data_IF_554288609526
#
_entry.id   IF_554288609526
#
_cell.length_a   1.000
_cell.length_b   1.000
_cell.length_c   1.000
_cell.angle_alpha   90.00
_cell.angle_beta   90.00
_cell.angle_gamma   90.00
#
_symmetry.space_group_name_H-M   'P 1'
#
loop_
_entity.id
_entity.type
_entity.pdbx_description
1 polymer ?
#
# COMPACT_ATOMS: atom_id res chain seq x y z
N UNK A 1 12.58 -1.71 -18.15
CA UNK A 1 12.56 -2.74 -18.18
C UNK A 1 13.22 -3.08 -17.02
N UNK A 2 14.63 -2.36 -16.49
CA UNK A 2 15.17 -3.06 -14.92
C UNK A 2 14.49 -2.71 -13.35
N UNK A 3 13.23 -2.29 -13.22
CA UNK A 3 12.27 -2.13 -12.04
C UNK A 3 11.69 -3.17 -12.22
N UNK A 4 10.85 -4.21 -13.13
CA UNK A 4 10.10 -5.44 -12.99
C UNK A 4 11.19 -6.43 -12.41
N UNK A 5 12.53 -6.39 -12.96
CA UNK A 5 13.56 -7.47 -12.92
C UNK A 5 13.62 -8.44 -11.29
N UNK A 6 14.04 -7.29 -10.68
CA UNK A 6 13.79 -7.66 -9.24
C UNK A 6 12.70 -8.42 -8.26
N UNK A 7 11.46 -7.42 -8.95
CA UNK A 7 10.51 -8.08 -8.16
C UNK A 7 10.47 -9.77 -8.51
N UNK A 8 10.39 -10.12 -9.91
CA UNK A 8 10.46 -11.12 -10.26
C UNK A 8 11.36 -12.21 -9.96
N UNK A 9 12.31 -11.79 -9.66
CA UNK A 9 13.70 -12.63 -9.06
C UNK A 9 13.01 -13.21 -7.79
N UNK A 10 12.67 -12.04 -7.19
CA UNK A 10 11.95 -12.13 -5.31
C UNK A 10 10.76 -13.07 -5.34
N UNK A 11 9.80 -13.02 -5.97
CA UNK A 11 9.12 -14.09 -6.71
C UNK A 11 9.78 -15.37 -6.87
N UNK A 12 10.91 -15.49 -7.83
CA UNK A 12 10.99 -16.92 -8.25
C UNK A 12 12.04 -17.32 -7.13
N UNK A 13 12.90 -16.44 -6.05
CA UNK A 13 13.32 -17.11 -4.54
C UNK A 13 12.28 -17.61 -4.17
N UNK A 14 11.25 -17.06 -3.62
CA UNK A 14 10.05 -17.58 -2.87
C UNK A 14 9.56 -18.74 -3.39
N UNK A 15 9.54 -18.83 -4.61
CA UNK A 15 9.02 -20.03 -4.96
C UNK A 15 9.93 -21.11 -5.04
N UNK A 16 11.01 -21.21 -5.19
CA UNK A 16 12.62 -22.16 -4.88
C UNK A 16 12.28 -22.58 -3.25
N UNK A 17 12.00 -21.15 -2.61
CA UNK A 17 12.33 -21.64 -0.83
C UNK A 17 11.41 -22.53 -1.17
N UNK A 18 10.26 -22.41 -1.30
CA UNK A 18 8.78 -22.97 -0.52
C UNK A 18 8.78 -24.63 -1.21
N UNK A 19 9.23 -24.42 -2.34
CA UNK A 19 9.94 -25.83 -3.38
C UNK A 19 10.50 -26.70 -2.29
N UNK A 20 11.49 -25.77 -1.70
CA UNK A 20 13.22 -26.71 -0.75
C UNK A 20 12.21 -27.16 0.41
N UNK A 21 11.85 -25.86 0.87
CA UNK A 21 11.70 -25.96 2.86
C UNK A 21 10.45 -25.89 3.39
N UNK A 22 9.26 -26.28 2.04
CA UNK A 22 7.72 -26.24 2.49
C UNK A 22 7.39 -24.97 3.49
N UNK A 23 7.45 -23.65 2.88
CA UNK A 23 7.91 -22.87 3.97
C UNK A 23 6.28 -22.30 4.11
N UNK A 24 6.25 -22.06 5.78
CA UNK A 24 4.95 -21.95 6.41
C UNK A 24 4.25 -20.27 6.22
N UNK A 25 3.58 -20.53 5.31
CA UNK A 25 2.88 -19.13 4.67
C UNK A 25 2.01 -18.67 5.83
N UNK A 26 1.43 -19.03 6.42
CA UNK A 26 0.66 -18.49 7.76
C UNK A 26 1.74 -17.88 8.91
N UNK A 27 2.68 -18.20 9.22
CA UNK A 27 3.46 -17.98 9.89
C UNK A 27 4.30 -16.51 9.32
N UNK A 28 4.63 -16.59 8.00
CA UNK A 28 5.17 -15.39 7.06
C UNK A 28 4.07 -14.36 6.72
N UNK A 29 2.99 -14.58 6.80
CA UNK A 29 1.87 -13.30 6.70
C UNK A 29 1.46 -13.21 8.08
N UNK A 30 1.66 -13.52 9.08
CA UNK A 30 1.41 -13.04 10.49
C UNK A 30 2.35 -11.73 10.85
N UNK A 31 4.04 -12.46 10.43
CA UNK A 31 5.24 -11.94 10.53
C UNK A 31 4.64 -10.29 9.82
N UNK A 32 4.36 -10.70 8.55
CA UNK A 32 4.09 -9.73 7.34
C UNK A 32 3.34 -8.49 8.14
N UNK A 33 1.76 -8.53 9.07
CA UNK A 33 1.03 -8.10 8.71
C UNK A 33 1.04 -7.23 10.17
N UNK A 34 1.66 -7.72 11.12
CA UNK A 34 1.57 -7.51 12.36
C UNK A 34 2.63 -6.76 12.93
N UNK A 35 3.88 -6.64 12.14
CA UNK A 35 5.04 -6.34 12.31
C UNK A 35 5.49 -5.28 11.46
N UNK A 36 6.00 -6.02 9.89
CA UNK A 36 6.65 -5.31 8.97
C UNK A 36 6.09 -4.45 8.47
N UNK A 37 4.49 -4.40 7.97
CA UNK A 37 3.73 -3.47 7.35
C UNK A 37 2.93 -2.35 8.17
N UNK A 38 2.85 -2.54 9.61
CA UNK A 38 2.62 -1.42 10.17
C UNK A 38 3.96 -0.48 10.42
N UNK A 39 4.73 -1.39 10.89
CA UNK A 39 6.05 -0.58 10.94
C UNK A 39 6.79 0.04 9.45
N UNK A 40 6.24 -0.41 8.39
CA UNK A 40 6.19 0.32 7.02
C UNK A 40 5.69 1.40 6.89
N UNK A 41 4.31 1.19 7.39
CA UNK A 41 3.09 2.33 6.95
C UNK A 41 3.97 3.52 7.99
N UNK A 42 4.02 3.05 9.24
CA UNK A 42 4.50 3.92 10.28
C UNK A 42 5.17 5.42 9.50
N UNK A 43 6.39 4.35 9.11
CA UNK A 43 7.88 4.96 8.40
C UNK A 43 7.07 6.31 7.36
N UNK A 44 6.63 5.38 5.93
CA UNK A 44 5.80 5.74 5.11
C UNK A 44 5.26 7.27 5.60
N UNK A 45 4.32 7.07 6.54
CA UNK A 45 3.18 8.19 6.86
C UNK A 45 4.53 9.26 7.59
N UNK A 46 5.20 8.90 8.67
CA UNK A 46 6.18 9.59 9.33
C UNK A 46 7.13 10.52 8.19
N UNK A 47 7.69 10.23 7.76
CA UNK A 47 8.45 10.85 6.58
C UNK A 47 7.41 11.23 5.26
N UNK A 48 6.39 11.13 5.04
CA UNK A 48 5.51 11.86 4.29
C UNK A 48 5.55 13.74 4.67
N UNK A 49 6.05 14.26 4.10
CA UNK A 49 5.46 15.88 4.12
C UNK A 49 4.29 16.45 3.31
N UNK A 50 3.30 16.52 3.74
CA UNK A 50 1.78 16.57 3.43
C UNK A 50 1.81 18.37 3.67
N UNK A 51 1.73 18.73 2.09
CA UNK A 51 2.18 19.94 2.11
C UNK A 51 0.25 20.27 1.00
N UNK A 52 -0.25 21.37 0.61
CA UNK A 52 -1.18 21.45 0.32
C UNK A 52 -1.58 20.78 -1.81
N UNK A 53 -0.54 20.57 -2.60
CA UNK A 53 -0.69 19.87 -3.35
C UNK A 53 -0.61 18.29 -2.99
N UNK A 54 -0.29 17.88 -1.78
CA UNK A 54 -0.46 16.75 -1.40
C UNK A 54 -1.90 16.09 -1.31
N UNK A 55 -2.28 17.62 -0.36
CA UNK A 55 -3.74 16.83 -0.40
C UNK A 55 -5.00 17.19 -1.63
N UNK A 56 -4.48 17.65 -2.59
CA UNK A 56 -5.09 17.57 -4.08
C UNK A 56 -4.96 16.15 -4.54
N UNK A 57 -3.50 15.82 -4.68
CA UNK A 57 -3.42 14.43 -4.80
C UNK A 57 -4.30 13.47 -4.34
N UNK A 58 -4.27 13.54 -3.05
CA UNK A 58 -5.57 12.77 -1.98
C UNK A 58 -6.61 13.17 -2.51
N UNK A 59 -6.93 14.18 -2.75
CA UNK A 59 -8.35 14.30 -3.27
C UNK A 59 -9.09 13.42 -4.22
N UNK A 60 -7.90 13.41 -5.26
CA UNK A 60 -8.16 13.11 -6.35
C UNK A 60 -8.30 11.31 -6.63
N UNK A 61 -7.07 10.72 -5.84
CA UNK A 61 -6.80 9.58 -5.61
C UNK A 61 -8.20 8.97 -4.68
N UNK A 62 -8.79 9.96 -3.76
CA UNK A 62 -10.23 9.30 -3.55
C UNK A 62 -10.98 9.53 -4.29
N UNK A 63 -11.52 10.30 -4.86
CA UNK A 63 -12.52 10.45 -6.05
C UNK A 63 -12.46 9.11 -7.07
N UNK A 64 -11.63 8.51 -7.47
CA UNK A 64 -10.71 7.60 -8.44
C UNK A 64 -11.33 6.25 -7.62
N UNK A 65 -10.94 5.87 -6.74
CA UNK A 65 -11.61 4.98 -5.88
C UNK A 65 -12.87 4.70 -5.68
N UNK A 66 -13.72 6.13 -5.14
CA UNK A 66 -15.28 5.81 -5.43
C UNK A 66 -15.85 5.35 -6.74
N UNK A 67 -15.13 6.34 -7.81
CA UNK A 67 -15.44 6.37 -9.22
C UNK A 67 -15.24 4.64 -9.45
N UNK A 68 -14.44 3.91 -9.48
CA UNK A 68 -13.80 2.34 -9.86
C UNK A 68 -14.91 1.90 -8.82
N UNK A 69 -15.15 2.15 -7.60
CA UNK A 69 -16.33 1.58 -6.78
C UNK A 69 -17.33 1.15 -7.46
N UNK A 70 -17.89 2.66 -7.78
CA UNK A 70 -19.49 2.65 -8.50
C UNK A 70 -19.21 1.86 -9.78
N UNK A 71 -18.32 2.18 -10.68
CA UNK A 71 -18.65 1.51 -12.18
C UNK A 71 -18.26 -0.06 -11.85
N UNK A 72 -17.55 -0.62 -11.22
CA UNK A 72 -17.64 -2.32 -10.44
C UNK A 72 -19.06 -2.43 -9.91
N UNK A 73 -20.05 -1.75 -9.19
CA UNK A 73 -20.82 -2.21 -8.99
C UNK A 73 -22.08 -2.50 -10.31
N UNK A 74 -21.87 -1.42 -11.18
CA UNK A 74 -22.66 -1.50 -12.65
C UNK A 74 -22.22 -2.52 -13.13
N UNK A 75 -20.76 -2.77 -13.48
CA UNK A 75 -20.20 -3.85 -14.35
C UNK A 75 -20.94 -4.91 -14.01
N UNK A 76 -20.44 -5.18 -12.26
CA UNK A 76 -21.49 -6.57 -11.74
C UNK A 76 -22.32 -6.66 -11.96
N UNK A 77 -23.61 -5.58 -11.67
CA UNK A 77 -24.62 -5.83 -11.79
C UNK A 77 -25.45 -6.06 -13.33
N UNK A 78 -24.86 -5.87 -14.45
CA UNK A 78 -25.03 -5.77 -15.68
C UNK A 78 -24.63 -7.41 -15.68
N UNK A 79 -23.57 -7.91 -15.48
CA UNK A 79 -23.30 -9.01 -15.79
C UNK A 79 -23.77 -9.86 -14.76
N UNK A 80 -24.90 -9.67 -13.58
CA UNK A 80 -25.35 -10.57 -12.75
C UNK A 80 -24.60 -11.16 -11.37
N UNK A 81 -24.07 -10.61 -11.96
CA UNK A 81 -22.99 -11.23 -10.22
C UNK A 81 -23.83 -10.79 -9.64
N UNK A 82 -23.54 -12.20 -8.44
CA UNK A 82 -23.96 -12.34 -6.86
C UNK A 82 -23.01 -10.96 -6.25
N UNK A 83 -23.53 -10.82 -4.91
CA UNK A 83 -23.02 -9.77 -3.59
C UNK A 83 -21.63 -10.05 -3.93
N UNK A 84 -20.81 -11.40 -3.14
CA UNK A 84 -19.37 -11.84 -3.48
C UNK A 84 -19.04 -12.22 -4.42
N UNK A 85 -18.97 -11.58 -5.91
CA UNK A 85 -18.45 -11.42 -7.31
C UNK A 85 -18.28 -9.88 -7.34
N UNK A 86 -19.38 -9.60 -7.13
CA UNK A 86 -19.03 -8.07 -7.08
C UNK A 86 -18.41 -7.23 -5.98
N UNK A 87 -18.07 -7.76 -5.01
CA UNK A 87 -17.12 -7.45 -3.78
C UNK A 87 -15.82 -8.03 -4.40
N UNK A 88 -15.71 -8.70 -4.93
CA UNK A 88 -14.10 -9.15 -4.98
C UNK A 88 -13.92 -7.94 -6.36
N UNK A 89 -14.96 -8.14 -7.53
CA UNK A 89 -14.81 -7.36 -8.62
C UNK A 89 -14.03 -5.93 -7.84
N UNK A 90 -14.64 -5.26 -6.90
CA UNK A 90 -14.35 -4.05 -6.34
C UNK A 90 -12.86 -3.84 -6.03
N UNK A 91 -12.62 -5.19 -5.13
CA UNK A 91 -11.32 -5.31 -4.12
C UNK A 91 -10.46 -5.33 -5.71
N UNK A 92 -10.23 -5.90 -6.70
CA UNK A 92 -9.45 -5.99 -7.58
C UNK A 92 -9.33 -4.85 -8.77
N UNK A 93 -10.70 -3.94 -8.94
CA UNK A 93 -10.83 -2.74 -9.58
C UNK A 93 -9.79 -1.32 -8.77
N UNK A 94 -10.46 -1.47 -7.38
CA UNK A 94 -10.15 -0.28 -6.53
C UNK A 94 -8.62 -0.28 -6.09
N UNK A 95 -7.96 -1.84 -5.56
CA UNK A 95 -6.91 -1.47 -5.26
C UNK A 95 -5.61 -2.17 -5.76
N UNK A 96 -4.77 -1.89 -6.38
CA UNK A 96 -3.69 -1.84 -7.27
C UNK A 96 -2.27 -1.83 -6.61
N UNK A 97 -1.42 -2.40 -7.20
CA UNK A 97 -0.27 -2.38 -6.22
C UNK A 97 0.69 -1.08 -6.76
N UNK A 98 0.20 -0.23 -6.09
CA UNK A 98 0.64 1.02 -6.32
C UNK A 98 2.19 1.32 -5.40
N UNK A 99 2.11 0.56 -4.55
CA UNK A 99 3.77 0.89 -3.79
C UNK A 99 4.76 0.21 -4.61
N UNK A 100 5.14 -1.33 -5.08
CA UNK A 100 6.05 -1.68 -5.94
C UNK A 100 6.20 -0.94 -7.10
N UNK A 101 4.94 -1.00 -7.92
CA UNK A 101 4.68 -0.92 -9.14
C UNK A 101 4.93 0.39 -9.90
N UNK A 102 3.87 0.63 -8.99
CA UNK A 102 4.02 2.51 -8.95
C UNK A 102 4.89 3.77 -8.81
N UNK A 103 5.66 3.33 -7.69
CA UNK A 103 6.97 3.93 -7.23
C UNK A 103 8.06 3.60 -8.47
N UNK A 104 8.13 2.45 -9.23
CA UNK A 104 8.89 1.85 -10.05
C UNK A 104 8.69 2.79 -11.16
N UNK A 105 7.07 3.04 -11.87
CA UNK A 105 6.99 2.85 -12.83
C UNK A 105 6.89 5.26 -13.22
N UNK A 106 6.95 5.61 -11.56
CA UNK A 106 6.87 7.08 -11.62
C UNK A 106 8.14 7.36 -11.88
N UNK A 107 9.46 7.03 -11.37
CA UNK A 107 10.79 7.04 -11.42
C UNK A 107 10.93 6.95 -12.62
N UNK A 108 10.96 5.76 -13.62
CA UNK A 108 11.02 5.63 -14.97
C UNK A 108 10.47 6.33 -15.69
N UNK A 109 8.96 6.87 -15.49
CA UNK A 109 8.29 8.12 -16.30
C UNK A 109 9.56 9.62 -16.20
N UNK A 110 9.40 9.95 -15.02
CA UNK A 110 9.85 11.20 -14.19
C UNK A 110 11.26 11.36 -14.71
N UNK A 111 11.71 10.40 -15.06
CA UNK A 111 13.71 9.91 -15.18
C UNK A 111 13.58 10.04 -16.81
N UNK A 112 12.63 9.92 -17.50
CA UNK A 112 13.28 10.09 -19.18
C UNK A 112 12.10 11.19 -19.51
N UNK A 113 12.81 10.84 -20.82
CA UNK A 113 11.93 11.59 -22.27
C UNK A 113 10.22 11.55 -21.71
N UNK A 114 9.61 12.48 -21.96
CA UNK A 114 9.78 14.11 -22.32
C UNK A 114 9.80 14.65 -20.73
N UNK A 115 9.90 14.59 -19.98
CA UNK A 115 10.20 14.54 -18.79
C UNK A 115 11.68 15.18 -18.02
N UNK A 116 12.41 14.65 -18.84
CA UNK A 116 14.13 15.16 -18.65
C UNK A 116 14.06 16.55 -19.42
N UNK A 117 14.28 17.42 -18.66
CA UNK A 117 14.82 19.28 -19.08
C UNK A 117 16.12 19.62 -18.74
N UNK A 118 17.01 19.36 -19.97
CA UNK A 118 18.69 20.01 -20.06
C UNK A 118 19.62 19.09 -18.72
N UNK A 119 18.73 17.69 -19.14
CA UNK A 119 19.47 16.62 -17.82
C UNK A 119 18.77 16.68 -16.52
N UNK A 120 18.47 17.40 -16.25
CA UNK A 120 17.66 17.87 -14.90
C UNK A 120 16.38 16.80 -14.66
N UNK A 121 15.93 16.72 -13.78
CA UNK A 121 14.98 15.43 -13.50
C UNK A 121 14.07 16.08 -12.69
N UNK A 122 12.93 17.45 -13.06
CA UNK A 122 12.61 18.41 -12.29
C UNK A 122 10.94 17.70 -11.59
N UNK A 123 10.02 17.05 -12.59
CA UNK A 123 9.31 15.94 -12.02
C UNK A 123 9.29 14.75 -10.93
N UNK A 124 10.69 14.74 -11.27
CA UNK A 124 10.73 13.19 -10.64
C UNK A 124 10.36 13.17 -8.84
N UNK A 125 10.83 13.64 -8.26
CA UNK A 125 10.41 13.94 -7.09
C UNK A 125 8.93 14.20 -6.40
N UNK A 126 8.25 14.92 -7.44
CA UNK A 126 6.98 15.35 -7.42
C UNK A 126 5.81 13.90 -7.85
N UNK A 127 6.57 13.79 -8.82
CA UNK A 127 6.07 12.45 -9.42
C UNK A 127 6.17 11.15 -7.67
N UNK A 128 7.40 11.01 -7.36
CA UNK A 128 7.57 9.97 -6.10
C UNK A 128 6.21 10.60 -5.02
N UNK A 129 5.95 11.62 -4.57
CA UNK A 129 5.46 12.32 -3.16
C UNK A 129 3.80 11.80 -4.25
N UNK A 130 3.71 12.08 -5.51
CA UNK A 130 2.60 11.95 -5.94
C UNK A 130 1.54 10.63 -5.51
N UNK A 131 2.91 9.06 -6.05
CA UNK A 131 2.58 8.02 -5.70
C UNK A 131 2.72 7.60 -4.48
N UNK A 132 3.77 7.82 -3.52
CA UNK A 132 3.43 7.49 -2.08
C UNK A 132 2.45 8.56 -1.20
N UNK A 133 1.44 9.50 -1.42
CA UNK A 133 0.51 9.90 -1.49
C UNK A 133 -0.72 8.65 -1.64
N UNK A 134 -0.98 8.31 -2.87
CA UNK A 134 -1.80 7.64 -3.72
C UNK A 134 -1.36 6.07 -2.81
N UNK A 135 -0.26 5.59 -2.38
CA UNK A 135 -0.25 4.65 -1.95
C UNK A 135 -1.07 4.59 -0.24
N UNK A 136 -0.65 5.32 0.31
CA UNK A 136 -1.21 5.58 1.81
C UNK A 136 -2.79 5.79 1.63
N UNK A 137 -2.98 5.85 0.84
CA UNK A 137 -4.54 6.25 0.83
C UNK A 137 -4.98 5.16 0.24
N UNK A 138 -4.62 4.19 -0.61
CA UNK A 138 -5.17 3.08 -1.27
C UNK A 138 -4.43 2.11 -0.15
N UNK A 139 -3.49 2.11 0.67
CA UNK A 139 -3.50 0.81 1.83
C UNK A 139 -4.45 0.99 2.82
N UNK A 140 -4.96 2.56 3.23
CA UNK A 140 -6.00 2.55 4.26
C UNK A 140 -6.94 1.98 4.17
N UNK A 141 -7.49 2.89 3.02
CA UNK A 141 -8.60 1.71 2.45
C UNK A 141 -8.92 0.66 1.64
N UNK A 142 -8.09 -0.08 1.52
CA UNK A 142 -7.91 -1.48 1.44
C UNK A 142 -8.12 -2.35 2.59
N UNK A 143 -7.00 -1.70 3.63
CA UNK A 143 -7.17 -2.31 4.70
C UNK A 143 -8.63 -1.99 5.84
N UNK A 144 -9.18 -0.65 5.27
CA UNK A 144 -10.73 -0.70 6.00
C UNK A 144 -12.12 -1.37 5.23
N UNK A 145 -12.41 -0.28 4.05
CA UNK A 145 -13.00 -0.72 3.24
C UNK A 145 -13.11 -1.87 1.92
N UNK A 146 -11.62 -2.30 1.97
CA UNK A 146 -11.69 -3.66 1.15
C UNK A 146 -11.96 -4.73 1.98
N UNK A 147 -11.22 -5.01 3.04
CA UNK A 147 -11.27 -6.14 4.27
C UNK A 147 -13.00 -6.17 4.48
N UNK A 148 -13.43 -4.86 4.41
CA UNK A 148 -15.35 -4.90 4.98
C UNK A 148 -15.97 -5.56 3.45
N UNK A 149 -15.56 -5.12 2.44
CA UNK A 149 -15.65 -5.97 1.32
C UNK A 149 -15.51 -7.35 0.93
N UNK A 150 -14.23 -8.01 1.33
CA UNK A 150 -13.95 -9.24 1.32
C UNK A 150 -14.76 -10.12 2.14
N UNK A 151 -15.76 -9.92 2.90
CA UNK A 151 -16.52 -9.97 4.37
C UNK A 151 -17.59 -9.65 3.87
N UNK A 152 -17.99 -9.37 2.31
CA UNK A 152 -19.31 -9.18 1.80
C UNK A 152 -20.54 -10.15 1.71
N UNK A 153 -21.71 -10.29 2.77
CA UNK A 153 -22.20 -11.57 2.71
C UNK A 153 -21.81 -12.53 4.13
N UNK A 154 -21.01 -12.46 4.27
CA UNK A 154 -20.67 -13.21 5.51
C UNK A 154 -20.63 -12.43 7.02
N UNK A 155 -19.87 -11.08 6.99
CA UNK A 155 -19.97 -10.74 7.98
C UNK A 155 -20.62 -9.77 8.31
N UNK A 156 -21.63 -8.95 9.11
CA UNK A 156 -21.51 -8.02 9.77
C UNK A 156 -20.93 -6.80 9.87
N UNK A 157 -21.43 -5.44 9.43
CA UNK A 157 -20.69 -4.27 9.48
C UNK A 157 -19.80 -4.36 11.03
N UNK A 158 -20.60 -4.58 11.77
CA UNK A 158 -20.28 -4.40 12.52
C UNK A 158 -19.24 -5.40 13.60
N UNK A 159 -19.35 -6.37 12.59
CA UNK A 159 -18.15 -7.46 13.03
C UNK A 159 -16.60 -7.32 12.12
N UNK A 160 -17.11 -6.61 10.88
CA UNK A 160 -16.14 -6.54 9.83
C UNK A 160 -15.14 -5.03 10.28
N UNK A 161 -16.02 -3.91 11.37
CA UNK A 161 -14.80 -3.07 11.84
C UNK A 161 -14.46 -3.18 13.08
N UNK A 162 -14.08 -4.57 13.54
CA UNK A 162 -14.10 -5.21 14.49
C UNK A 162 -12.69 -5.65 13.93
N UNK A 163 -12.87 -6.11 13.36
CA UNK A 163 -11.72 -6.86 12.41
C UNK A 163 -10.51 -6.01 11.95
N UNK A 164 -11.44 -4.96 11.52
CA UNK A 164 -10.27 -4.03 10.86
C UNK A 164 -9.46 -3.06 12.09
N UNK A 165 -10.41 -2.71 13.59
CA UNK A 165 -9.64 -2.14 14.77
C UNK A 165 -8.81 -3.28 15.19
N UNK A 166 -8.72 -4.51 15.04
CA UNK A 166 -7.65 -5.59 15.10
C UNK A 166 -6.28 -5.55 14.90
N UNK A 167 -6.35 -4.72 13.65
CA UNK A 167 -5.03 -5.01 13.09
C UNK A 167 -4.22 -3.79 13.02
N UNK A 168 -2.99 -3.97 13.63
CA UNK A 168 -2.18 -2.91 14.00
C UNK A 168 -1.75 -2.15 13.18
N UNK A 169 -2.10 -1.94 12.00
CA UNK A 169 -1.41 -0.78 10.95
C UNK A 169 -2.39 -0.08 11.18
N UNK A 170 -3.71 -0.12 11.43
CA UNK A 170 -5.05 0.74 11.91
C UNK A 170 -4.37 2.16 12.69
N UNK A 171 -3.33 1.64 13.88
CA UNK A 171 -3.12 2.41 15.00
C UNK A 171 -1.70 2.92 14.36
N UNK A 172 -0.93 2.53 12.91
CA UNK A 172 0.50 3.26 12.99
C UNK A 172 0.12 4.31 11.84
N UNK A 173 -0.94 4.33 11.67
CA UNK A 173 -1.39 5.68 10.68
C UNK A 173 -1.39 7.09 11.44
N UNK A 174 -1.96 6.73 12.89
CA UNK A 174 -2.44 8.62 13.46
C UNK A 174 -1.45 8.02 14.50
N UNK A 175 -0.37 7.41 14.43
CA UNK A 175 1.28 7.28 15.60
C UNK A 175 1.44 7.72 14.54
N UNK A 176 1.85 7.95 13.20
CA UNK A 176 2.52 8.64 12.69
C UNK A 176 2.71 9.87 12.82
N UNK A 177 1.50 10.36 12.54
CA UNK A 177 1.09 11.72 12.25
C UNK A 177 1.33 12.58 13.73
N UNK A 178 0.51 12.19 14.85
CA UNK A 178 1.03 12.34 15.92
C UNK A 178 2.36 12.62 16.35
N UNK A 179 3.12 11.56 15.96
CA UNK A 179 5.16 12.32 16.06
C UNK A 179 5.30 13.02 15.20
N UNK A 180 4.82 13.39 14.13
CA UNK A 180 5.20 14.47 13.02
C UNK A 180 4.98 16.02 13.70
N UNK A 181 3.64 15.85 14.80
CA UNK A 181 3.72 16.78 15.45
C UNK A 181 4.44 17.39 16.75
N UNK A 182 5.68 16.19 16.69
CA UNK A 182 6.54 16.57 18.14
C UNK A 182 7.87 17.88 17.73
N UNK A 183 8.19 18.31 18.47
CA UNK A 183 9.10 19.68 18.20
C UNK A 183 10.44 18.37 18.01
N UNK A 184 10.59 17.31 18.18
CA UNK A 184 11.86 16.65 18.07
C UNK A 184 11.91 15.40 16.70
N UNK A 185 12.74 14.96 16.02
CA UNK A 185 13.25 14.24 15.34
C UNK A 185 13.04 12.83 15.82
N UNK A 186 12.73 11.95 15.46
CA UNK A 186 12.53 10.70 16.05
C UNK A 186 13.46 9.98 15.11
N UNK A 187 14.55 10.27 14.21
CA UNK A 187 15.36 9.59 13.63
C UNK A 187 16.57 9.25 14.56
N UNK A 188 16.57 10.45 15.41
CA UNK A 188 17.73 10.07 16.58
C UNK A 188 17.67 9.33 17.91
N UNK A 189 16.03 8.51 17.56
CA UNK A 189 16.02 7.92 18.48
C UNK A 189 16.30 6.33 18.45
N UNK A 190 16.79 5.54 19.08
CA UNK A 190 17.56 4.19 19.60
C UNK A 190 16.26 2.98 18.92
N UNK A 191 15.18 3.37 18.98
CA UNK A 191 14.09 2.39 18.34
C UNK A 191 14.04 2.88 16.88
N UNK A 192 14.43 3.92 16.34
CA UNK A 192 14.00 3.86 14.51
C UNK A 192 15.11 3.61 14.11
N UNK A 193 15.80 2.84 14.62
CA UNK A 193 17.18 1.89 13.45
C UNK A 193 16.32 0.78 12.89
N UNK A 194 15.99 0.10 14.47
CA UNK A 194 15.53 -1.46 14.15
C UNK A 194 13.80 -1.12 13.72
N UNK A 195 13.02 -0.51 13.41
CA UNK A 195 11.93 0.63 12.66
C UNK A 195 12.28 0.19 11.45
N UNK A 196 13.62 1.17 11.16
CA UNK A 196 13.55 1.16 9.67
C UNK A 196 14.01 -0.16 9.29
N UNK A 197 14.88 -1.39 9.71
CA UNK A 197 15.25 -2.44 9.80
C UNK A 197 14.05 -3.17 8.64
N UNK A 198 12.72 -2.86 9.91
CA UNK A 198 11.83 -3.54 9.65
C UNK A 198 10.72 -3.43 8.53
N UNK A 199 11.19 -2.18 8.27
CA UNK A 199 10.11 -1.40 7.59
C UNK A 199 10.51 -2.08 5.90
N UNK A 200 12.12 -1.95 5.86
CA UNK A 200 12.36 -2.36 4.58
C UNK A 200 12.54 -3.66 4.50
N UNK A 201 12.54 -4.45 5.24
CA UNK A 201 12.14 -5.88 5.31
C UNK A 201 10.92 -6.11 4.53
N UNK A 202 9.66 -5.11 4.77
CA UNK A 202 8.01 -5.92 4.27
C UNK A 202 8.01 -6.14 2.77
N UNK A 203 8.76 -5.39 1.81
CA UNK A 203 8.42 -6.03 0.27
C UNK A 203 9.04 -7.15 0.21
N UNK A 204 10.32 -7.25 0.35
CA UNK A 204 11.09 -8.23 0.32
C UNK A 204 10.29 -9.66 1.08
N UNK A 205 9.65 -9.63 2.52
CA UNK A 205 9.38 -11.22 2.91
C UNK A 205 8.18 -11.00 1.95
N UNK A 206 7.26 -9.88 1.86
CA UNK A 206 5.63 -9.65 1.01
C UNK A 206 5.62 -10.42 -0.53
N UNK A 207 7.18 -10.38 -1.10
CA UNK A 207 7.01 -11.13 -2.37
C UNK A 207 7.95 -12.51 -2.34
N UNK A 208 8.18 -13.05 -1.00
CA UNK A 208 9.11 -13.89 -1.27
C UNK A 208 7.72 -15.14 -0.53
N UNK A 209 6.53 -14.62 0.18
CA UNK A 209 5.27 -15.11 1.08
C UNK A 209 4.32 -15.17 -0.08
#
# INVERSE_FOLDING_TARGET
MNSMIPILILIGVGFILDRKFKLDLYTLSKLNFYILLPTFIFRAMYEAKLNSGTLEIVFVAFCVLILNSILSDVVGRIQGYDVAKIATLKNCVMFNNVGNMGVALAIFVFTNIPYVIDGATPYANLGLVSVVSIMIIQTISSNTYGFYQAGAGRLSPRDALKVVFHMPMVYAIPMALLCQLLPFDLHGLFFFAPLNIFANAFVGVAMIA
#
